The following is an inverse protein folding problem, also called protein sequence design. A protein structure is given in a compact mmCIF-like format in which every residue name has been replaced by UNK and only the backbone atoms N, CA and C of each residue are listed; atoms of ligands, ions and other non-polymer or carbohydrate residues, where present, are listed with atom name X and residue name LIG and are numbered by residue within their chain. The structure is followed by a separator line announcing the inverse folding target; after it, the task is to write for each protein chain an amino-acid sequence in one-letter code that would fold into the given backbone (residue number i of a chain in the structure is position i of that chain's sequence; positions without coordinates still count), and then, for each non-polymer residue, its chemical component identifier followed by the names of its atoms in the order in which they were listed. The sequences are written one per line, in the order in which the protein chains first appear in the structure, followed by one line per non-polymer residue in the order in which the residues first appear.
data_IF_065846057841
#
_entry.id   IF_065846057841
#
_cell.length_a   1.000
_cell.length_b   1.000
_cell.length_c   1.000
_cell.angle_alpha   90.00
_cell.angle_beta   90.00
_cell.angle_gamma   90.00
#
_symmetry.space_group_name_H-M   'P 1'
#
loop_
_entity.id
_entity.type
_entity.pdbx_description
1 polymer ?
#
# COMPACT_ATOMS: atom_id res chain seq x y z
N UNK A 1 -5.21 10.01 17.76
CA UNK A 1 -6.08 9.43 16.63
C UNK A 1 -4.81 8.94 15.54
N UNK A 2 -4.35 8.10 15.05
CA UNK A 2 -3.58 7.43 14.47
C UNK A 2 -4.10 7.32 12.91
N UNK A 3 -3.69 7.39 11.61
CA UNK A 3 -4.24 7.62 10.41
C UNK A 3 -3.41 6.05 10.24
N UNK A 4 -4.47 5.19 9.42
CA UNK A 4 -3.94 3.69 8.95
C UNK A 4 -3.34 4.21 7.59
N UNK A 5 -2.71 3.58 7.02
CA UNK A 5 -2.18 3.49 5.60
C UNK A 5 -2.69 1.98 4.79
N UNK A 6 -2.54 2.16 3.94
CA UNK A 6 -3.06 0.68 3.33
C UNK A 6 -2.48 0.87 1.73
N UNK A 7 -2.08 -0.16 1.15
CA UNK A 7 -1.44 0.29 -0.42
C UNK A 7 -2.59 0.39 -1.45
N UNK A 8 -2.54 1.01 -2.14
CA UNK A 8 -3.23 1.10 -3.64
C UNK A 8 -2.23 0.74 -4.64
N UNK A 9 -2.79 -0.06 -5.60
CA UNK A 9 -2.21 -0.50 -6.85
C UNK A 9 -2.81 0.56 -8.44
N UNK A 10 -2.12 0.70 -9.14
CA UNK A 10 -2.54 1.79 -10.44
C UNK A 10 -3.34 0.23 -11.42
N UNK A 11 -4.20 0.79 -12.03
CA UNK A 11 -4.54 -0.01 -12.87
C UNK A 11 -3.65 -1.02 -14.19
N UNK A 12 -3.11 0.16 -14.25
CA UNK A 12 -1.58 -0.37 -15.15
C UNK A 12 -1.02 -1.04 -14.96
N UNK A 13 -0.68 -1.72 -13.41
CA UNK A 13 0.27 -2.56 -12.77
C UNK A 13 -0.79 -3.91 -12.36
N UNK A 14 -1.97 -3.40 -12.44
CA UNK A 14 -2.64 -4.69 -12.18
C UNK A 14 -2.63 -5.83 -11.88
N UNK A 15 -2.05 -6.39 -13.51
CA UNK A 15 -1.88 -7.52 -13.85
C UNK A 15 -0.54 -8.15 -13.76
N UNK A 16 0.47 -7.13 -13.29
CA UNK A 16 1.64 -7.78 -12.99
C UNK A 16 1.24 -7.89 -11.49
N UNK A 17 0.71 -7.10 -10.36
CA UNK A 17 0.65 -7.25 -9.19
C UNK A 17 0.11 -8.85 -9.28
N UNK A 18 -0.87 -9.47 -9.80
CA UNK A 18 -1.80 -10.68 -10.14
C UNK A 18 -0.81 -11.78 -10.67
N UNK A 19 0.28 -11.45 -10.92
CA UNK A 19 0.94 -12.58 -11.48
C UNK A 19 2.16 -12.82 -10.27
N UNK A 20 2.76 -11.96 -9.38
CA UNK A 20 3.47 -12.30 -8.22
C UNK A 20 2.29 -12.41 -6.93
N UNK A 21 0.91 -12.04 -6.46
CA UNK A 21 0.30 -12.20 -6.08
C UNK A 21 -0.97 -12.92 -6.50
N UNK A 22 -0.84 -14.25 -7.24
CA UNK A 22 -2.11 -14.81 -7.60
C UNK A 22 -2.91 -15.28 -7.05
N UNK A 23 -2.83 -15.73 -5.25
CA UNK A 23 -4.20 -16.30 -3.96
C UNK A 23 -4.32 -15.26 -3.59
N UNK A 24 -3.86 -14.24 -3.83
CA UNK A 24 -4.19 -12.65 -2.76
C UNK A 24 -4.98 -11.56 -3.52
N UNK A 25 -4.70 -11.27 -4.98
CA UNK A 25 -5.87 -10.41 -5.36
C UNK A 25 -6.78 -10.96 -6.30
N UNK A 26 -7.98 -10.00 -6.12
CA UNK A 26 -9.15 -10.64 -6.97
C UNK A 26 -8.68 -10.93 -8.64
N UNK A 27 -9.46 -11.34 -9.50
CA UNK A 27 -9.60 -11.15 -10.89
C UNK A 27 -9.45 -10.28 -11.28
N UNK A 28 -9.85 -8.90 -10.79
CA UNK A 28 -10.58 -7.96 -11.60
C UNK A 28 -9.92 -6.84 -11.03
N UNK A 29 -9.86 -5.67 -11.59
CA UNK A 29 -9.52 -4.19 -10.51
C UNK A 29 -10.22 -3.61 -10.08
N UNK A 30 -11.73 -4.31 -10.60
CA UNK A 30 -12.72 -3.27 -10.07
C UNK A 30 -13.02 -4.02 -8.59
N UNK A 31 -12.84 -5.13 -8.69
CA UNK A 31 -13.34 -5.93 -7.25
C UNK A 31 -12.10 -5.63 -6.63
N UNK A 32 -10.87 -5.59 -6.50
CA UNK A 32 -10.53 -4.83 -5.95
C UNK A 32 -10.30 -3.77 -5.27
N UNK A 33 -10.62 -2.30 -6.22
CA UNK A 33 -11.11 -1.12 -5.85
C UNK A 33 -11.88 -1.37 -4.91
N UNK A 34 -13.30 -2.71 -5.31
CA UNK A 34 -14.49 -2.40 -4.15
C UNK A 34 -14.26 -3.06 -2.62
N UNK A 35 -13.24 -3.90 -2.36
CA UNK A 35 -12.63 -4.57 -0.92
C UNK A 35 -11.86 -3.51 -0.73
N UNK A 36 -10.70 -2.65 -1.68
CA UNK A 36 -10.31 -1.62 -0.81
C UNK A 36 -11.38 -0.29 -0.09
N UNK A 37 -12.41 -0.28 -0.55
CA UNK A 37 -13.05 0.51 -0.23
C UNK A 37 -14.07 0.45 0.81
N UNK A 38 -14.49 -0.81 0.86
CA UNK A 38 -14.86 -1.41 2.14
C UNK A 38 -14.24 -1.58 3.71
N UNK A 39 -13.06 -1.78 2.93
CA UNK A 39 -12.08 -1.94 3.85
C UNK A 39 -11.76 -0.85 4.94
N UNK A 40 -11.77 0.51 3.78
CA UNK A 40 -12.14 1.30 4.94
C UNK A 40 -12.81 2.10 5.24
N UNK A 41 -14.39 1.86 4.74
CA UNK A 41 -15.12 1.61 5.33
C UNK A 41 -15.58 1.12 7.00
N UNK A 42 -15.07 -0.12 6.68
CA UNK A 42 -15.10 -0.76 7.76
C UNK A 42 -13.93 0.01 9.17
N UNK A 43 -12.79 -0.26 8.60
CA UNK A 43 -12.11 0.67 9.72
C UNK A 43 -13.14 1.98 10.18
N UNK A 44 -13.28 2.76 9.53
CA UNK A 44 -13.59 3.94 10.16
C UNK A 44 -15.04 3.70 11.10
N UNK A 45 -15.98 2.83 10.86
CA UNK A 45 -17.04 2.48 11.74
C UNK A 45 -16.36 1.85 13.06
N UNK A 46 -15.70 0.69 12.93
CA UNK A 46 -15.44 0.35 13.87
C UNK A 46 -14.36 0.52 14.86
N UNK A 47 -13.50 1.36 14.21
CA UNK A 47 -12.62 2.11 14.74
C UNK A 47 -12.40 3.27 14.88
N UNK A 48 -13.51 3.68 14.04
CA UNK A 48 -13.01 5.61 13.74
C UNK A 48 -11.58 6.06 13.55
N UNK A 49 -11.05 4.89 12.48
CA UNK A 49 -9.65 5.37 12.06
C UNK A 49 -9.77 5.34 10.64
N UNK A 50 -9.25 6.70 10.16
CA UNK A 50 -9.49 6.90 8.66
C UNK A 50 -8.07 6.46 8.09
N UNK A 51 -8.48 6.06 7.22
CA UNK A 51 -7.56 5.28 6.40
C UNK A 51 -6.93 5.87 4.99
N UNK A 52 -6.02 6.51 4.55
CA UNK A 52 -5.05 6.63 3.47
C UNK A 52 -4.57 5.88 2.48
N UNK A 53 -4.90 5.54 1.54
CA UNK A 53 -4.21 4.88 0.15
C UNK A 53 -2.80 5.30 0.15
N UNK A 54 -1.89 4.33 -0.55
CA UNK A 54 -0.52 4.73 -1.22
C UNK A 54 -0.40 4.15 -1.65
N UNK A 55 -0.31 4.75 -3.12
CA UNK A 55 -0.26 3.73 -4.22
C UNK A 55 1.71 3.50 -4.17
N UNK A 56 1.68 2.15 -4.55
CA UNK A 56 3.03 1.37 -4.23
C UNK A 56 2.89 0.82 -5.84
N UNK A 57 4.18 1.15 -6.43
CA UNK A 57 4.59 0.22 -7.67
C UNK A 57 4.90 -1.24 -7.31
N UNK A 58 5.12 -1.92 -8.47
CA UNK A 58 5.47 -3.18 -8.21
C UNK A 58 6.90 -3.53 -7.71
N UNK A 59 7.64 -2.07 -8.97
CA UNK A 59 9.27 -2.53 -8.63
C UNK A 59 9.53 -2.08 -6.51
N UNK A 60 9.07 -1.11 -5.96
CA UNK A 60 8.94 -0.90 -4.85
C UNK A 60 8.24 -2.13 -3.93
N UNK A 61 7.43 -2.64 -4.39
CA UNK A 61 6.70 -3.80 -3.85
C UNK A 61 7.77 -5.22 -3.70
N UNK A 62 8.47 -4.98 -4.95
CA UNK A 62 9.53 -5.82 -5.14
C UNK A 62 10.95 -5.87 -4.32
N UNK A 63 11.45 -4.40 -4.24
CA UNK A 63 12.29 -4.26 -3.36
C UNK A 63 12.10 -4.18 -2.09
N UNK A 64 10.58 -3.81 -1.46
CA UNK A 64 10.67 -3.80 -0.05
C UNK A 64 10.74 -5.93 0.36
N UNK A 65 10.34 -6.49 -0.48
CA UNK A 65 10.17 -7.89 -0.21
C UNK A 65 11.29 -8.47 0.02
N UNK A 66 12.45 -7.81 -1.06
CA UNK A 66 13.76 -8.58 -0.91
C UNK A 66 14.34 -8.42 -0.09
N UNK A 67 14.10 -6.94 0.53
CA UNK A 67 14.78 -6.90 2.26
C UNK A 67 14.04 -7.46 3.58
N UNK A 68 12.99 -8.42 3.10
CA UNK A 68 12.43 -9.46 4.24
C UNK A 68 13.57 -10.77 4.60
N UNK A 69 13.55 -11.05 5.94
CA UNK A 69 13.96 -12.45 5.83
C UNK A 69 13.01 -13.15 5.42
N UNK A 70 11.96 -13.31 5.48
CA UNK A 70 11.53 -14.51 4.66
C UNK A 70 10.38 -13.59 3.61
N UNK A 71 10.38 -13.91 2.27
CA UNK A 71 10.16 -12.65 1.24
C UNK A 71 8.38 -13.01 1.61
N UNK A 72 7.47 -12.52 1.38
CA UNK A 72 6.36 -12.64 1.41
C UNK A 72 5.24 -12.05 0.87
N UNK A 73 4.77 -12.28 -0.08
CA UNK A 73 4.07 -11.45 -1.60
C UNK A 73 2.32 -11.66 -1.17
N UNK A 74 2.52 -10.91 0.04
CA UNK A 74 0.78 -11.19 0.74
C UNK A 74 0.26 -9.89 0.19
N UNK A 75 -1.28 -9.71 0.74
CA UNK A 75 -2.05 -7.96 0.80
C UNK A 75 -1.19 -7.23 2.15
N UNK A 76 -0.94 -8.04 3.29
CA UNK A 76 -0.64 -8.00 4.31
C UNK A 76 1.13 -7.09 4.14
N UNK A 77 1.59 -7.36 3.43
CA UNK A 77 3.30 -6.80 3.08
C UNK A 77 2.73 -5.98 2.53
N UNK A 78 1.99 -5.77 1.22
CA UNK A 78 1.82 -5.03 0.75
C UNK A 78 1.48 -3.67 1.66
N UNK A 79 0.85 -3.82 2.16
CA UNK A 79 0.29 -2.78 3.26
C UNK A 79 1.22 -1.95 4.10
N UNK A 80 2.50 -3.11 4.43
CA UNK A 80 3.29 -3.03 5.21
C UNK A 80 4.35 -1.88 4.94
N UNK A 81 4.88 -2.03 3.03
CA UNK A 81 5.36 -1.53 2.21
C UNK A 81 4.56 -0.29 2.05
N UNK A 82 3.04 0.19 2.12
CA UNK A 82 2.56 1.15 1.88
C UNK A 82 2.72 2.03 3.17
N UNK A 83 2.99 1.63 4.31
CA UNK A 83 3.32 2.18 5.69
C UNK A 83 4.45 2.60 5.85
N UNK A 84 5.79 1.62 5.07
CA UNK A 84 7.27 2.14 4.94
C UNK A 84 7.07 3.62 3.92
N UNK A 85 6.57 3.83 3.26
CA UNK A 85 6.70 4.48 1.82
C UNK A 85 5.83 6.28 2.78
N UNK A 86 4.69 5.51 3.12
CA UNK A 86 4.12 6.91 4.17
C UNK A 86 5.14 7.49 4.90
N UNK A 87 5.58 6.52 5.43
CA UNK A 87 6.44 7.17 6.61
C UNK A 87 8.23 7.81 6.42
N UNK A 88 8.23 7.25 5.17
CA UNK A 88 9.41 8.08 4.40
C UNK A 88 9.20 8.98 3.91
N UNK A 89 8.22 9.42 3.36
CA UNK A 89 7.55 10.87 2.19
C UNK A 89 7.00 11.44 3.36
N UNK A 90 6.77 11.18 4.95
CA UNK A 90 6.49 12.08 5.85
C UNK A 90 7.93 12.53 6.59
N UNK A 91 9.02 12.52 6.41
CA UNK A 91 10.14 12.84 6.89
C UNK A 91 11.23 13.06 5.44
N UNK A 92 11.20 12.81 4.33
CA UNK A 92 12.00 13.23 3.16
C UNK A 92 11.51 14.84 3.28
N UNK A 93 10.03 15.07 3.05
CA UNK A 93 9.54 16.37 2.09
C UNK A 93 10.14 17.55 3.43
N UNK A 94 10.44 17.07 4.57
CA UNK A 94 10.94 18.40 5.15
C UNK A 94 12.49 18.47 4.89
N UNK A 95 13.28 17.58 4.74
CA UNK A 95 14.47 17.74 4.42
C UNK A 95 14.28 18.00 3.46
N UNK A 96 13.87 17.75 2.25
CA UNK A 96 13.70 18.37 0.75
C UNK A 96 13.39 19.82 0.76
N UNK A 97 12.56 20.15 1.59
CA UNK A 97 12.10 21.78 1.72
C UNK A 97 13.63 22.79 2.39
N UNK A 98 13.77 21.89 3.02
CA UNK A 98 15.27 22.72 3.50
C UNK A 98 16.46 22.65 2.89
N UNK A 99 16.09 21.67 1.80
CA UNK A 99 17.48 22.02 1.02
C UNK A 99 17.87 22.94 0.30
N UNK A 100 15.94 22.81 -0.69
CA UNK A 100 15.52 23.98 -1.51
C UNK A 100 15.49 25.54 -0.83
N UNK A 101 15.25 25.89 0.19
CA UNK A 101 15.32 26.77 1.18
C UNK A 101 16.72 27.40 1.33
#
# INVERSE_FOLDING_TARGET
MSIEYIASISEAEYKMFRIVMTTELPDDYQTWLRVRERGKLSALMERGAPVTEIEVSLMEFAAYAKGLKNPNFSIGALDQCARRKAKAKAQAPAASFLKVG
#
